data_IF_688873493427
#
_entry.id   IF_688873493427
#
_cell.length_a   1.000
_cell.length_b   1.000
_cell.length_c   1.000
_cell.angle_alpha   90.00
_cell.angle_beta   90.00
_cell.angle_gamma   90.00
#
_symmetry.space_group_name_H-M   'P 1'
#
loop_
_entity.id
_entity.type
_entity.pdbx_description
1 polymer ?
#
# COMPACT_ATOMS: atom_id res chain seq x y z
N UNK A 1 -4.09 35.53 14.04
CA UNK A 1 -3.51 34.46 15.22
C UNK A 1 -3.89 32.96 14.02
N UNK A 2 -2.49 31.94 14.34
CA UNK A 2 -3.01 30.50 13.49
C UNK A 2 -3.58 29.10 14.62
N UNK A 3 -4.15 28.38 13.96
CA UNK A 3 -4.26 27.60 14.97
C UNK A 3 -2.81 26.23 15.14
N UNK A 4 -2.03 27.32 16.11
CA UNK A 4 -0.86 26.26 16.61
C UNK A 4 -0.85 24.89 17.16
N UNK A 5 -1.96 24.07 16.37
CA UNK A 5 -2.26 22.50 16.71
C UNK A 5 -0.98 21.69 16.06
N UNK A 6 -0.29 20.91 17.02
CA UNK A 6 0.97 20.88 16.11
C UNK A 6 1.13 18.52 16.45
N UNK A 7 -0.19 18.48 15.73
CA UNK A 7 -0.38 16.67 16.01
C UNK A 7 0.53 15.83 15.83
N UNK A 8 1.03 16.15 14.59
CA UNK A 8 2.69 15.24 14.12
C UNK A 8 3.27 15.52 15.47
N UNK A 9 3.46 15.99 16.09
CA UNK A 9 4.36 15.87 17.51
C UNK A 9 3.67 14.91 18.63
N UNK A 10 2.16 14.48 17.96
CA UNK A 10 1.94 13.93 18.86
C UNK A 10 1.66 12.19 18.34
N UNK A 11 1.14 12.15 17.51
CA UNK A 11 1.04 10.93 16.45
C UNK A 11 2.43 10.54 15.92
N UNK A 12 2.72 9.32 15.20
CA UNK A 12 3.30 8.82 14.21
C UNK A 12 2.66 8.97 12.65
N UNK A 13 1.34 9.15 12.83
CA UNK A 13 0.76 8.38 11.68
C UNK A 13 -0.56 9.37 11.99
N UNK A 14 -0.95 10.34 11.48
CA UNK A 14 -2.42 11.00 11.38
C UNK A 14 -3.67 10.71 10.87
N UNK A 15 -3.21 9.95 9.73
CA UNK A 15 -4.08 9.37 8.92
C UNK A 15 -4.48 8.12 9.32
N UNK A 16 -3.87 7.61 10.94
CA UNK A 16 -3.74 6.29 11.38
C UNK A 16 -4.81 5.82 11.98
N UNK A 17 -5.05 5.22 13.07
CA UNK A 17 -6.79 5.74 14.31
C UNK A 17 -6.67 6.09 15.02
N UNK A 18 -5.46 6.64 16.14
CA UNK A 18 -5.45 7.53 16.62
C UNK A 18 -5.35 8.77 16.14
N UNK A 19 -4.43 9.28 15.13
CA UNK A 19 -5.21 10.82 14.26
C UNK A 19 -5.93 10.89 14.03
N UNK A 20 -6.56 9.95 13.16
CA UNK A 20 -8.11 10.47 13.04
C UNK A 20 -8.88 10.80 13.71
N UNK A 21 -9.17 9.92 14.83
CA UNK A 21 -9.80 9.80 16.42
C UNK A 21 -9.71 10.94 16.45
N UNK A 22 -8.88 11.45 16.76
CA UNK A 22 -8.19 13.21 17.50
C UNK A 22 -8.61 14.22 16.25
N UNK A 23 -8.31 13.98 15.22
CA UNK A 23 -9.10 15.19 14.20
C UNK A 23 -10.53 14.80 14.20
N UNK A 24 -11.53 13.61 14.16
CA UNK A 24 -12.63 14.02 14.02
C UNK A 24 -13.31 14.21 15.12
N UNK A 25 -12.65 13.70 16.60
CA UNK A 25 -13.26 15.02 17.34
C UNK A 25 -12.62 16.35 17.61
N UNK A 26 -12.12 16.87 16.97
CA UNK A 26 -11.62 18.03 16.62
C UNK A 26 -12.50 18.52 15.67
N UNK A 27 -13.21 17.90 14.67
CA UNK A 27 -14.23 18.18 13.70
C UNK A 27 -15.34 18.61 14.62
N UNK A 28 -15.34 17.41 15.42
CA UNK A 28 -16.76 17.40 16.26
C UNK A 28 -16.83 18.17 17.03
N UNK A 29 -15.97 19.11 17.45
CA UNK A 29 -16.56 20.51 18.69
C UNK A 29 -15.60 20.11 19.55
N UNK A 30 -14.93 18.93 20.11
CA UNK A 30 -14.26 18.47 21.24
C UNK A 30 -12.81 19.25 21.46
N UNK A 31 -12.30 20.35 22.18
CA UNK A 31 -11.20 21.34 22.03
C UNK A 31 -10.58 20.72 23.38
N UNK A 32 -10.72 20.17 24.24
CA UNK A 32 -10.53 19.88 25.82
C UNK A 32 -8.76 18.95 25.64
N UNK A 33 -7.75 19.22 25.58
CA UNK A 33 -6.54 18.62 25.41
C UNK A 33 -6.99 17.00 26.17
N UNK A 34 -7.32 16.98 27.74
CA UNK A 34 -7.20 16.11 28.43
C UNK A 34 -8.38 15.52 27.67
N UNK A 35 -9.59 15.57 26.98
CA UNK A 35 -10.61 14.66 26.68
C UNK A 35 -9.71 14.14 25.16
N UNK A 36 -8.92 15.14 24.41
CA UNK A 36 -8.85 14.50 23.08
C UNK A 36 -7.45 13.54 23.41
N UNK A 37 -6.81 13.28 24.42
CA UNK A 37 -5.73 12.16 24.54
C UNK A 37 -6.19 11.10 25.35
N UNK A 38 -7.63 10.76 25.52
CA UNK A 38 -7.99 9.80 25.93
C UNK A 38 -8.71 8.76 24.39
N UNK A 39 -8.51 9.29 23.26
CA UNK A 39 -8.60 8.61 22.31
C UNK A 39 -6.84 7.80 21.70
N UNK A 40 -5.98 8.03 22.30
CA UNK A 40 -5.01 7.84 22.29
C UNK A 40 -4.91 6.39 22.12
N UNK A 41 -4.12 5.43 21.78
CA UNK A 41 -4.16 4.13 21.48
C UNK A 41 -2.98 3.74 22.75
N UNK A 42 -2.89 2.90 23.41
CA UNK A 42 -2.08 2.19 24.84
C UNK A 42 -0.40 2.53 24.47
N UNK A 43 -0.37 1.85 23.33
CA UNK A 43 1.35 2.00 22.39
C UNK A 43 2.07 3.45 22.28
N UNK A 44 0.83 4.47 22.41
CA UNK A 44 1.74 5.69 22.23
C UNK A 44 2.83 6.11 23.18
N UNK A 45 4.02 6.10 22.83
CA UNK A 45 5.22 6.19 23.38
C UNK A 45 5.23 7.27 24.14
N UNK A 46 4.59 8.43 23.86
CA UNK A 46 4.49 10.04 23.83
C UNK A 46 3.89 10.31 25.33
N UNK A 47 4.40 11.35 26.14
CA UNK A 47 4.20 11.58 27.37
C UNK A 47 2.98 12.17 26.96
N UNK A 48 1.39 11.94 28.36
CA UNK A 48 0.75 13.09 28.18
C UNK A 48 1.04 14.27 28.14
N UNK A 49 2.09 14.84 29.04
CA UNK A 49 2.52 15.83 28.86
C UNK A 49 2.36 16.64 27.58
N UNK A 50 3.43 16.26 26.77
CA UNK A 50 3.91 16.49 25.21
C UNK A 50 2.58 16.39 24.54
N UNK A 51 1.79 15.32 24.61
CA UNK A 51 0.89 15.25 24.15
C UNK A 51 -0.22 16.62 24.03
N UNK A 52 -0.78 17.00 26.02
CA UNK A 52 -1.53 17.95 26.12
C UNK A 52 -0.74 19.11 25.33
N UNK A 53 0.30 19.40 25.25
CA UNK A 53 1.24 20.84 24.51
C UNK A 53 1.18 20.82 23.32
N UNK A 54 1.17 19.64 22.46
CA UNK A 54 0.76 19.54 21.25
C UNK A 54 -0.52 19.59 20.75
N UNK A 55 -1.62 19.36 21.56
CA UNK A 55 -3.30 19.36 21.23
C UNK A 55 -3.59 20.74 21.60
N UNK A 56 -2.60 21.53 22.61
CA UNK A 56 -3.57 22.96 22.55
C UNK A 56 -3.01 24.40 21.70
N UNK A 57 -4.15 24.75 21.17
CA UNK A 57 -4.06 25.36 19.95
C UNK A 57 -5.37 26.71 20.58
N UNK A 58 -5.12 27.26 19.00
CA UNK A 58 -6.34 28.56 18.66
C UNK A 58 -7.15 27.99 18.14
N UNK A 59 -8.46 27.57 18.24
CA UNK A 59 -9.78 27.19 17.18
C UNK A 59 -10.78 28.10 16.96
N UNK A 60 -10.15 29.15 16.07
CA UNK A 60 -10.94 30.07 15.33
C UNK A 60 -11.87 29.25 14.63
N UNK A 61 -13.05 29.61 14.24
CA UNK A 61 -13.86 28.86 13.09
C UNK A 61 -13.14 28.42 11.93
N UNK A 62 -12.67 29.47 11.60
CA UNK A 62 -12.08 29.78 10.54
C UNK A 62 -10.73 28.75 9.56
N UNK A 63 -9.64 28.49 10.79
CA UNK A 63 -8.85 27.17 11.15
C UNK A 63 -9.57 26.15 10.88
N UNK A 64 -10.78 25.98 11.43
CA UNK A 64 -11.47 24.19 11.51
C UNK A 64 -12.00 24.08 10.36
N UNK A 65 -12.48 25.17 9.53
CA UNK A 65 -13.39 24.89 7.71
C UNK A 65 -12.40 23.68 7.28
N UNK A 66 -11.04 24.20 7.07
CA UNK A 66 -10.37 23.35 6.02
C UNK A 66 -9.60 21.55 6.63
N UNK A 67 -9.65 21.46 7.99
CA UNK A 67 -9.59 20.31 8.52
C UNK A 67 -10.87 19.48 8.10
N UNK A 68 -12.34 20.09 8.96
CA UNK A 68 -13.31 19.89 7.83
C UNK A 68 -14.10 19.29 6.83
N UNK A 69 -13.41 20.00 5.75
CA UNK A 69 -13.20 19.32 4.13
C UNK A 69 -12.49 18.32 3.76
N UNK A 70 -11.39 18.44 4.90
CA UNK A 70 -9.89 17.51 4.57
C UNK A 70 -10.18 16.04 4.95
N UNK A 71 -11.60 16.20 5.85
CA UNK A 71 -11.51 14.82 6.92
C UNK A 71 -12.53 14.43 5.89
N UNK A 72 -13.70 14.95 5.30
CA UNK A 72 -14.99 14.68 4.04
C UNK A 72 -14.35 14.20 3.04
N UNK A 73 -13.26 14.36 2.70
CA UNK A 73 -12.72 14.07 1.10
C UNK A 73 -11.67 12.92 1.56
N UNK A 74 -11.02 12.77 2.77
CA UNK A 74 -10.72 11.67 3.00
C UNK A 74 -11.93 10.44 3.50
N UNK A 75 -12.80 10.80 3.77
CA UNK A 75 -13.71 9.71 4.05
C UNK A 75 -14.46 9.21 2.94
N UNK A 76 -14.45 10.06 2.14
CA UNK A 76 -15.35 9.86 0.52
C UNK A 76 -14.19 8.97 -0.53
N UNK A 77 -12.90 9.35 0.22
CA UNK A 77 -12.14 8.77 -0.74
C UNK A 77 -12.18 7.22 -0.47
N UNK A 78 -11.75 7.09 1.27
CA UNK A 78 -11.70 5.58 1.76
C UNK A 78 -12.95 4.65 1.09
N UNK A 79 -14.59 5.31 1.28
CA UNK A 79 -15.46 4.50 0.67
C UNK A 79 -15.52 4.62 -0.97
N UNK A 80 -14.43 5.40 -1.55
CA UNK A 80 -14.42 5.04 -2.80
C UNK A 80 -13.00 4.38 -3.28
N UNK A 81 -12.29 3.62 -2.55
CA UNK A 81 -11.18 2.74 -2.52
C UNK A 81 -11.86 1.48 -2.25
N UNK A 82 -13.00 1.44 -1.11
CA UNK A 82 -13.23 0.59 -0.46
C UNK A 82 -14.63 -0.07 -1.91
N UNK A 83 -15.37 0.93 -2.43
CA UNK A 83 -15.77 0.06 -3.44
C UNK A 83 -15.09 -0.50 -5.00
N UNK A 84 -13.92 0.15 -4.47
CA UNK A 84 -12.47 -0.72 -6.02
C UNK A 84 -12.43 -2.04 -5.60
N UNK A 85 -12.29 -2.30 -4.17
CA UNK A 85 -11.98 -3.29 -3.39
C UNK A 85 -12.58 -4.53 -3.73
N UNK A 86 -14.31 -4.21 -3.29
CA UNK A 86 -15.11 -5.15 -3.62
C UNK A 86 -15.47 -5.07 -5.15
N UNK A 87 -15.33 -4.68 -5.69
CA UNK A 87 -14.94 -4.98 -7.55
C UNK A 87 -13.83 -5.90 -7.72
N UNK A 88 -12.29 -5.62 -7.48
CA UNK A 88 -11.65 -6.56 -7.46
C UNK A 88 -11.86 -8.15 -7.28
N UNK A 89 -12.22 -8.19 -5.72
CA UNK A 89 -12.91 -9.54 -5.26
C UNK A 89 -14.10 -10.06 -5.68
N UNK A 90 -14.69 -9.39 -6.43
CA UNK A 90 -15.81 -10.23 -7.41
C UNK A 90 -15.24 -10.50 -8.58
N UNK A 91 -14.30 -9.49 -9.31
CA UNK A 91 -13.64 -9.96 -10.62
C UNK A 91 -12.50 -11.47 -10.15
N UNK A 92 -11.47 -11.40 -8.90
CA UNK A 92 -11.25 -12.61 -8.83
C UNK A 92 -11.74 -13.40 -8.37
N UNK A 93 -13.10 -13.53 -8.11
CA UNK A 93 -14.10 -14.31 -7.39
C UNK A 93 -14.41 -15.02 -8.90
N UNK A 94 -15.08 -14.67 -9.88
CA UNK A 94 -15.57 -14.96 -11.23
C UNK A 94 -14.69 -15.53 -11.94
N UNK A 95 -12.68 -15.01 -12.08
CA UNK A 95 -11.64 -15.55 -12.79
C UNK A 95 -11.42 -16.91 -12.12
N UNK A 96 -11.60 -17.34 -10.81
CA UNK A 96 -11.44 -18.26 -10.20
C UNK A 96 -12.55 -19.35 -10.22
N UNK A 97 -13.80 -19.17 -11.20
CA UNK A 97 -14.80 -19.86 -11.75
C UNK A 97 -14.61 -20.81 -12.81
N UNK A 98 -14.20 -22.13 -12.03
CA UNK A 98 -13.96 -23.07 -13.44
C UNK A 98 -12.39 -23.31 -13.19
N UNK A 99 -11.76 -22.24 -12.62
CA UNK A 99 -10.55 -22.95 -12.19
C UNK A 99 -10.31 -24.58 -10.97
N UNK A 100 -9.77 -25.47 -11.53
CA UNK A 100 -10.10 -26.68 -11.14
C UNK A 100 -8.60 -25.98 -9.65
N UNK A 101 -8.81 -26.89 -8.10
CA UNK A 101 -8.32 -26.12 -6.80
C UNK A 101 -6.77 -27.00 -7.32
N UNK A 102 -5.78 -26.33 -6.71
CA UNK A 102 -4.38 -26.96 -7.27
C UNK A 102 -3.79 -27.42 -6.27
N UNK A 103 -3.33 -27.70 -6.49
CA UNK A 103 -2.92 -29.64 -5.50
C UNK A 103 -1.55 -29.02 -4.71
N UNK A 104 -2.49 -29.48 -3.25
CA UNK A 104 -1.61 -29.46 -2.41
C UNK A 104 -2.31 -28.33 -0.98
N UNK A 105 -1.66 -27.50 -0.26
CA UNK A 105 -2.33 -26.79 0.71
C UNK A 105 -1.62 -25.67 1.21
N UNK A 106 -2.51 -24.21 0.79
CA UNK A 106 -1.44 -23.03 1.15
C UNK A 106 -0.90 -23.15 1.84
N UNK A 107 0.52 -22.71 1.69
CA UNK A 107 1.26 -22.47 3.10
C UNK A 107 1.14 -21.35 3.92
N UNK A 108 1.78 -21.27 4.97
CA UNK A 108 1.66 -20.06 5.98
C UNK A 108 2.43 -18.75 4.94
N UNK A 109 1.57 -17.73 5.24
CA UNK A 109 2.12 -16.72 5.19
C UNK A 109 2.92 -15.88 5.72
N UNK A 110 3.91 -15.67 4.79
CA UNK A 110 5.76 -15.24 5.49
C UNK A 110 5.50 -14.17 5.94
N UNK A 111 4.33 -12.84 5.51
CA UNK A 111 4.20 -11.35 6.14
C UNK A 111 3.31 -11.66 7.08
N UNK A 112 3.55 -10.58 8.35
CA UNK A 112 3.12 -10.81 10.09
C UNK A 112 2.65 -9.37 9.36
N UNK A 113 2.94 -8.36 9.27
CA UNK A 113 2.76 -6.34 9.16
C UNK A 113 1.79 -6.27 7.96
N UNK A 114 0.88 -5.58 8.54
CA UNK A 114 0.00 -4.61 7.65
C UNK A 114 0.57 -3.74 6.71
N UNK A 115 0.68 -3.95 5.43
CA UNK A 115 1.46 -2.79 4.64
C UNK A 115 -0.04 -1.96 4.15
N UNK A 116 0.62 -0.36 4.57
CA UNK A 116 -0.23 0.95 3.91
C UNK A 116 -0.75 0.51 2.56
N UNK A 117 -2.17 0.60 2.35
CA UNK A 117 -2.98 0.45 1.22
C UNK A 117 -2.91 -0.90 0.87
N UNK A 118 -2.99 -1.39 2.31
CA UNK A 118 -3.88 -3.25 1.90
C UNK A 118 -5.44 -3.21 1.43
N UNK A 119 -5.49 -4.34 0.86
CA UNK A 119 -7.29 -4.24 0.65
C UNK A 119 -7.70 -4.75 1.34
N UNK A 120 -9.13 -4.57 1.61
CA UNK A 120 -10.08 -4.74 1.99
C UNK A 120 -10.40 -6.45 2.57
N UNK A 121 -9.65 -7.27 1.80
CA UNK A 121 -10.43 -8.88 1.85
C UNK A 121 -9.02 -9.25 1.70
N UNK A 122 -8.90 -10.81 1.71
CA UNK A 122 -7.74 -11.59 1.88
C UNK A 122 -7.33 -11.83 0.50
N UNK A 123 -7.09 -11.68 -0.48
CA UNK A 123 -6.56 -11.76 -1.97
C UNK A 123 -5.47 -13.10 -1.75
N UNK A 124 -5.13 -13.36 -0.98
CA UNK A 124 -3.92 -14.24 -1.24
C UNK A 124 -4.50 -15.98 -1.22
N UNK A 125 -5.67 -16.12 -1.13
CA UNK A 125 -6.18 -17.79 -1.10
C UNK A 125 -6.76 -17.73 -2.79
N UNK A 126 -7.59 -16.49 -2.99
CA UNK A 126 -7.85 -16.08 -4.63
C UNK A 126 -6.98 -16.12 -5.28
N UNK A 127 -5.87 -15.36 -5.04
CA UNK A 127 -4.90 -15.73 -6.40
C UNK A 127 -4.05 -16.70 -6.35
N UNK A 128 -3.82 -17.86 -5.21
CA UNK A 128 -3.26 -18.83 -4.73
C UNK A 128 -3.89 -20.31 -6.36
N UNK A 129 -5.58 -20.25 -6.02
CA UNK A 129 -6.22 -20.42 -6.86
C UNK A 129 -6.65 -20.21 -8.23
N UNK A 130 -5.91 -19.32 -8.86
CA UNK A 130 -5.99 -18.99 -9.94
C UNK A 130 -4.89 -19.00 -10.39
N UNK A 131 -3.58 -18.80 -9.73
CA UNK A 131 -2.21 -19.36 -10.54
C UNK A 131 -1.57 -20.55 -9.96
N UNK A 132 -2.07 -21.20 -9.29
CA UNK A 132 -1.72 -22.48 -8.77
C UNK A 132 -0.53 -22.24 -8.02
N UNK A 133 -0.10 -21.06 -7.74
CA UNK A 133 1.29 -21.29 -7.01
C UNK A 133 1.36 -19.63 -6.59
N UNK A 134 1.94 -19.40 -4.86
CA UNK A 134 1.89 -18.49 -3.99
C UNK A 134 2.76 -17.81 -3.94
N UNK A 135 2.99 -16.66 -4.79
CA UNK A 135 3.47 -15.27 -4.87
C UNK A 135 4.29 -15.08 -3.88
N UNK A 136 3.16 -15.01 -2.80
CA UNK A 136 3.72 -14.22 -1.24
C UNK A 136 4.45 -14.88 -1.06
N UNK A 137 5.00 -16.25 -1.29
CA UNK A 137 6.36 -16.75 -0.88
C UNK A 137 7.56 -16.64 -1.22
N UNK A 138 7.60 -15.40 -2.24
CA UNK A 138 8.94 -14.48 -2.39
C UNK A 138 9.34 -13.79 -1.59
N UNK A 139 10.45 -13.30 -1.39
CA UNK A 139 10.77 -12.46 -0.09
C UNK A 139 10.70 -10.91 -0.91
N UNK A 140 9.65 -9.95 0.02
CA UNK A 140 9.76 -8.76 -0.71
C UNK A 140 8.42 -8.29 -1.41
N UNK A 141 7.74 -9.70 -1.79
CA UNK A 141 6.75 -10.10 -2.38
C UNK A 141 5.54 -9.44 -1.51
N UNK A 142 4.26 -9.01 -1.27
CA UNK A 142 3.28 -8.55 -0.92
C UNK A 142 2.31 -9.72 -1.45
N UNK A 143 0.40 -9.47 -0.52
CA UNK A 143 -0.11 -9.81 -1.28
C UNK A 143 -0.89 -8.85 -2.32
N UNK A 144 -0.62 -7.96 -2.30
CA UNK A 144 -0.92 -6.49 -2.78
C UNK A 144 0.01 -6.70 -4.28
N UNK A 145 1.64 -7.11 -4.37
CA UNK A 145 2.20 -6.93 -5.17
C UNK A 145 1.97 -7.94 -5.94
N UNK A 146 1.83 -9.31 -5.77
CA UNK A 146 0.94 -10.42 -6.28
C UNK A 146 0.12 -10.11 -6.87
N UNK A 147 -1.66 -9.90 -6.42
CA UNK A 147 -2.33 -9.12 -7.46
C UNK A 147 -1.98 -8.31 -9.11
N UNK A 148 -0.83 -7.11 -8.32
CA UNK A 148 -0.72 -6.35 -9.39
C UNK A 148 0.23 -7.10 -10.67
N UNK A 149 0.59 -8.42 -10.22
CA UNK A 149 1.46 -8.99 -11.01
C UNK A 149 0.86 -9.43 -11.85
N UNK A 150 -0.42 -10.64 -11.09
CA UNK A 150 -1.30 -10.99 -12.09
C UNK A 150 -2.31 -10.19 -13.11
N UNK A 151 -2.38 -8.96 -12.51
CA UNK A 151 -3.22 -8.36 -13.20
C UNK A 151 -2.66 -7.59 -14.72
N UNK A 152 -1.12 -7.77 -14.32
CA UNK A 152 -0.36 -6.67 -15.62
C UNK A 152 0.20 -8.21 -16.14
N UNK A 153 0.22 -9.26 -15.67
CA UNK A 153 0.73 -10.66 -16.73
C UNK A 153 0.39 -11.24 -17.26
N UNK A 154 -1.19 -10.89 -15.85
CA UNK A 154 -1.91 -12.32 -16.44
C UNK A 154 -1.70 -13.83 -15.97
N UNK A 155 -2.58 -14.54 -16.23
CA UNK A 155 -1.83 -16.05 -15.46
C UNK A 155 -1.47 -16.61 -16.47
N UNK A 156 -1.42 -16.50 -17.84
CA UNK A 156 -0.64 -17.50 -18.62
C UNK A 156 0.86 -17.23 -18.93
N UNK A 157 2.07 -17.90 -18.19
CA UNK A 157 3.59 -17.37 -18.60
C UNK A 157 3.93 -18.09 -19.76
N UNK A 158 3.08 -18.77 -20.19
CA UNK A 158 3.67 -19.17 -21.52
C UNK A 158 3.99 -18.34 -22.63
N UNK A 159 3.01 -17.00 -22.29
CA UNK A 159 3.63 -15.90 -23.60
C UNK A 159 5.17 -15.43 -23.63
N UNK A 160 5.75 -15.92 -22.89
CA UNK A 160 6.91 -15.49 -23.23
C UNK A 160 7.73 -17.00 -22.77
N UNK A 161 9.07 -17.51 -23.83
CA UNK A 161 9.61 -18.60 -24.12
C UNK A 161 10.14 -18.82 -23.36
N UNK A 162 11.06 -18.28 -22.24
CA UNK A 162 11.90 -18.25 -21.28
C UNK A 162 11.65 -16.94 -20.30
N UNK A 163 12.20 -16.98 -18.83
CA UNK A 163 12.57 -15.99 -17.73
C UNK A 163 13.33 -14.60 -18.51
N UNK A 164 14.01 -14.74 -19.93
CA UNK A 164 14.96 -14.05 -20.13
C UNK A 164 14.34 -13.17 -20.95
N UNK A 165 13.06 -13.40 -21.62
CA UNK A 165 12.05 -12.66 -22.67
C UNK A 165 11.42 -12.16 -21.76
N UNK A 166 11.14 -12.62 -20.47
CA UNK A 166 10.06 -11.74 -20.09
C UNK A 166 10.63 -10.80 -18.94
N UNK A 167 12.14 -11.43 -18.57
CA UNK A 167 12.49 -9.71 -18.33
C UNK A 167 12.95 -8.80 -19.10
N UNK A 168 13.32 -9.17 -20.43
CA UNK A 168 13.71 -8.27 -21.53
C UNK A 168 12.31 -7.55 -21.83
N UNK A 169 11.41 -8.03 -21.89
CA UNK A 169 9.73 -7.12 -21.57
C UNK A 169 9.49 -6.80 -20.49
N UNK A 170 9.99 -6.71 -19.40
CA UNK A 170 9.57 -5.61 -18.56
C UNK A 170 10.86 -4.15 -18.53
N UNK A 171 12.24 -4.61 -19.56
CA UNK A 171 13.25 -3.70 -19.82
C UNK A 171 14.06 -4.13 -18.23
N UNK A 172 14.22 -4.53 -18.27
CA UNK A 172 15.14 -4.75 -16.23
C UNK A 172 16.18 -5.32 -16.83
N UNK A 173 16.52 -6.17 -17.67
CA UNK A 173 17.54 -6.87 -18.69
C UNK A 173 18.87 -5.67 -18.95
N UNK A 174 19.46 -5.89 -18.87
CA UNK A 174 20.70 -4.92 -19.99
C UNK A 174 20.42 -4.41 -21.19
N UNK A 175 20.56 -3.33 -21.84
CA UNK A 175 20.96 -3.12 -22.93
C UNK A 175 22.07 -3.71 -23.31
N UNK A 176 21.73 -3.53 -25.35
CA UNK A 176 22.65 -4.19 -25.97
C UNK A 176 23.10 -3.69 -27.26
N UNK A 177 22.87 -2.02 -26.63
CA UNK A 177 23.17 -1.17 -27.56
C UNK A 177 24.50 -1.53 -28.50
N UNK A 178 24.60 -2.17 -29.66
CA UNK A 178 26.01 -2.42 -30.24
C UNK A 178 25.64 -1.71 -31.59
N UNK A 179 27.40 -0.79 -32.13
CA UNK A 179 26.89 -0.85 -33.56
C UNK A 179 28.84 -0.79 -34.52
N UNK A 180 28.77 -1.38 -35.40
CA UNK A 180 30.19 -1.85 -35.97
C UNK A 180 30.80 -2.40 -35.24
N UNK A 181 30.13 -3.71 -34.27
CA UNK A 181 31.25 -4.31 -33.20
C UNK A 181 31.78 -3.50 -32.15
N UNK A 182 30.65 -2.20 -31.47
CA UNK A 182 31.14 -1.52 -30.03
C UNK A 182 30.18 -1.45 -29.67
N UNK A 183 29.94 -1.50 -27.61
CA UNK A 183 29.00 -1.53 -27.21
C UNK A 183 28.67 -0.23 -26.96
N UNK A 184 27.90 0.67 -27.67
CA UNK A 184 27.20 1.86 -27.11
C UNK A 184 27.41 2.36 -26.11
N UNK A 185 26.04 1.33 -25.23
CA UNK A 185 25.33 1.95 -23.78
C UNK A 185 25.22 0.16 -23.41
N UNK A 186 25.68 -0.31 -22.39
CA UNK A 186 25.19 -1.44 -21.27
C UNK A 186 23.50 -0.78 -20.56
N UNK A 187 22.99 0.48 -20.37
CA UNK A 187 21.96 0.34 -19.33
C UNK A 187 20.59 0.18 -20.01
N UNK A 188 20.14 -0.76 -19.07
CA UNK A 188 18.65 -1.07 -18.68
C UNK A 188 17.62 0.56 -19.85
N UNK A 189 16.78 -0.17 -20.64
CA UNK A 189 15.76 0.10 -21.34
C UNK A 189 15.06 1.19 -20.27
N UNK A 190 14.48 2.06 -20.36
CA UNK A 190 13.14 3.27 -19.73
C UNK A 190 11.88 2.41 -20.00
N UNK A 191 11.15 2.12 -18.44
CA UNK A 191 9.95 1.36 -19.36
C UNK A 191 9.24 2.25 -18.37
N UNK A 192 7.78 2.12 -18.77
CA UNK A 192 6.42 2.39 -18.10
C UNK A 192 5.58 1.64 -17.34
N UNK A 193 6.58 0.24 -17.33
CA UNK A 193 5.99 -0.92 -16.57
C UNK A 193 5.79 -0.60 -15.41
N UNK A 194 4.43 -0.71 -14.87
CA UNK A 194 4.20 -0.75 -13.20
C UNK A 194 4.44 -1.38 -12.74
N UNK A 195 4.83 -3.42 -13.08
CA UNK A 195 5.40 -4.18 -12.88
C UNK A 195 6.63 -3.92 -12.62
N UNK A 196 7.47 -3.62 -13.74
CA UNK A 196 9.08 -3.19 -13.55
C UNK A 196 9.46 -1.98 -12.05
N UNK A 197 8.69 -1.74 -11.92
CA UNK A 197 8.89 -0.45 -11.11
C UNK A 197 8.48 -1.28 -9.67
N UNK A 198 7.89 -1.97 -9.64
CA UNK A 198 7.60 -2.88 -8.50
C UNK A 198 7.99 -3.72 -7.87
N UNK A 199 9.13 -4.41 -8.88
CA UNK A 199 9.76 -5.35 -8.63
C UNK A 199 11.30 -4.90 -8.46
N UNK A 200 11.72 -3.75 -9.23
CA UNK A 200 12.34 -2.78 -8.48
C UNK A 200 12.57 -2.22 -6.99
N UNK A 201 11.34 -1.57 -6.09
CA UNK A 201 11.31 -1.72 -5.16
C UNK A 201 11.37 -2.96 -4.39
N UNK A 202 10.84 -4.17 -4.94
CA UNK A 202 10.74 -5.02 -4.16
C UNK A 202 11.79 -5.84 -4.04
N UNK A 203 12.98 -5.48 -4.66
CA UNK A 203 14.66 -6.46 -4.21
C UNK A 203 14.62 -5.13 -3.57
N UNK A 204 14.99 -4.29 -3.38
CA UNK A 204 15.36 -3.71 -2.26
C UNK A 204 15.26 -3.96 -0.98
N UNK A 205 14.19 -4.87 -0.84
CA UNK A 205 14.17 -5.62 0.35
C UNK A 205 14.56 -6.83 1.02
N UNK A 206 14.81 -7.39 -0.55
CA UNK A 206 15.85 -8.51 -0.57
C UNK A 206 17.65 -8.02 -0.11
N UNK A 207 17.85 -7.60 -0.69
CA UNK A 207 19.26 -6.68 -0.99
C UNK A 207 19.26 -5.60 -0.08
N UNK A 208 19.54 -5.85 1.73
CA UNK A 208 20.02 -3.97 2.18
C UNK A 208 20.93 -3.93 1.84
N UNK A 209 21.46 -2.65 1.51
CA UNK A 209 22.82 -2.34 1.58
C UNK A 209 23.25 -2.01 3.02
#
# INVERSE_FOLDING_TARGET
MQMNVQLYHAVSDITGVTGLSIVRAIVSGERDPSVLIQYRDVRCKKTPEVLQQALTGNWQPEHLFAPEQSVAFFDFYQEKIRECDDQIETSLLQLSTGTEEPEGVLPSARHRTKQPNQLSFDVRPLLWKITGADLTQIHGFGPYLALKFVAECGTDMNRWPDASHFTSWLCLSPGNKISGGKVLSPKTRRSSSRIAAALRLAATTIWPE
#
